data_IF_526416652061
#
_entry.id   IF_526416652061
#
_cell.length_a   1.000
_cell.length_b   1.000
_cell.length_c   1.000
_cell.angle_alpha   90.00
_cell.angle_beta   90.00
_cell.angle_gamma   90.00
#
_symmetry.space_group_name_H-M   'P 1'
#
loop_
_entity.id
_entity.type
_entity.pdbx_description
1 polymer ?
#
# COMPACT_ATOMS: atom_id res chain seq x y z
N UNK A 1 -24.18 2.99 9.18
CA UNK A 1 -24.80 2.33 9.57
C UNK A 1 -25.12 3.57 10.44
N UNK A 2 -26.61 4.41 10.15
CA UNK A 2 -26.62 5.70 11.07
C UNK A 2 -27.23 5.72 12.44
N UNK A 3 -28.13 4.76 12.94
CA UNK A 3 -27.86 4.33 14.20
C UNK A 3 -27.51 3.76 15.12
N UNK A 4 -25.85 3.65 14.60
CA UNK A 4 -24.73 2.65 15.32
C UNK A 4 -23.26 3.61 15.06
N UNK A 5 -22.99 4.06 16.37
CA UNK A 5 -21.73 4.88 16.79
C UNK A 5 -20.56 4.13 15.86
N UNK A 6 -19.90 4.16 14.84
CA UNK A 6 -18.50 3.36 14.41
C UNK A 6 -17.30 4.39 14.97
N UNK A 7 -16.03 3.45 14.89
CA UNK A 7 -15.21 3.98 14.32
C UNK A 7 -14.14 3.06 13.85
N UNK A 8 -13.25 4.33 13.38
CA UNK A 8 -12.09 3.12 12.30
C UNK A 8 -11.31 2.23 13.26
N UNK A 9 -10.84 1.36 12.41
CA UNK A 9 -9.15 0.88 13.49
C UNK A 9 -8.43 0.79 11.76
N UNK A 10 -7.43 1.55 12.71
CA UNK A 10 -6.26 1.60 11.25
C UNK A 10 -5.29 0.72 12.04
N UNK A 11 -4.63 0.20 10.72
CA UNK A 11 -3.10 -0.82 11.33
C UNK A 11 -2.00 0.32 11.73
N UNK A 12 -0.91 0.12 12.35
CA UNK A 12 0.35 1.02 12.80
C UNK A 12 1.31 0.50 12.37
N UNK A 13 1.18 -0.89 12.95
CA UNK A 13 2.50 -2.17 12.38
C UNK A 13 2.03 -2.44 10.82
N UNK A 14 3.32 -2.67 10.18
CA UNK A 14 3.17 -3.16 9.07
C UNK A 14 3.04 -4.74 8.22
N UNK A 15 1.83 -4.99 8.83
CA UNK A 15 2.07 -6.35 8.75
C UNK A 15 1.86 -6.54 7.04
N UNK A 16 1.08 -5.80 6.02
CA UNK A 16 1.14 -6.02 5.41
C UNK A 16 1.87 -5.37 4.19
N UNK A 17 2.66 -4.57 4.97
CA UNK A 17 3.70 -3.26 4.12
C UNK A 17 4.95 -3.44 4.88
N UNK A 18 5.51 -4.67 4.40
CA UNK A 18 6.88 -4.85 5.10
C UNK A 18 7.58 -5.25 6.21
N UNK A 19 6.84 -5.28 7.43
CA UNK A 19 7.15 -5.75 8.85
C UNK A 19 7.77 -4.07 9.38
N UNK A 20 8.74 -4.59 9.98
CA UNK A 20 9.77 -3.41 10.82
C UNK A 20 11.18 -2.95 9.88
N UNK A 21 11.19 -3.26 8.14
CA UNK A 21 11.67 -3.31 7.02
C UNK A 21 11.81 -2.32 6.32
N UNK A 22 10.82 -2.37 5.37
CA UNK A 22 10.14 -1.44 4.61
C UNK A 22 10.13 0.36 5.52
N UNK A 23 10.17 1.17 4.61
CA UNK A 23 9.86 2.70 4.78
C UNK A 23 8.69 2.42 4.13
N UNK A 24 7.51 2.28 4.93
CA UNK A 24 6.00 2.70 4.62
C UNK A 24 5.47 4.11 5.47
N UNK A 25 4.89 5.00 4.93
CA UNK A 25 4.89 6.30 6.18
C UNK A 25 3.09 6.25 5.63
N UNK A 26 1.95 5.91 7.09
CA UNK A 26 0.84 5.47 6.63
C UNK A 26 0.23 6.48 7.06
N UNK A 27 0.39 8.19 6.99
CA UNK A 27 -0.45 9.47 7.28
C UNK A 27 -1.38 9.35 5.60
N UNK A 28 -0.44 9.21 4.67
CA UNK A 28 -1.24 9.38 3.39
C UNK A 28 -2.46 8.14 2.88
N UNK A 29 -2.28 7.02 3.97
CA UNK A 29 -3.42 5.74 4.09
C UNK A 29 -4.32 6.27 4.69
N UNK A 30 -4.22 7.18 6.00
CA UNK A 30 -5.45 7.16 6.86
C UNK A 30 -6.23 8.53 6.67
N UNK A 31 -5.51 9.62 5.86
CA UNK A 31 -5.84 10.91 4.82
C UNK A 31 -6.94 10.90 4.54
N UNK A 32 -6.64 9.82 3.22
CA UNK A 32 -7.31 9.16 1.95
C UNK A 32 -8.15 8.42 2.24
N UNK A 33 -8.24 7.33 3.50
CA UNK A 33 -9.10 7.06 4.01
C UNK A 33 -10.14 8.32 4.54
N UNK A 34 -10.48 9.10 5.67
CA UNK A 34 -10.90 10.20 6.03
C UNK A 34 -11.73 10.99 5.14
N UNK A 35 -10.53 11.02 4.06
CA UNK A 35 -11.32 12.17 3.41
C UNK A 35 -12.35 12.05 2.30
N UNK A 36 -12.15 10.28 2.09
CA UNK A 36 -13.05 9.56 1.20
C UNK A 36 -14.57 10.19 1.57
N UNK A 37 -15.13 10.44 0.66
CA UNK A 37 -16.41 11.28 0.55
C UNK A 37 -17.63 9.97 0.46
N UNK A 38 -18.06 9.26 0.96
CA UNK A 38 -19.54 8.40 1.10
C UNK A 38 -20.73 8.98 0.69
N UNK A 39 -21.00 10.05 0.21
CA UNK A 39 -21.88 10.20 -0.12
C UNK A 39 -23.22 9.91 0.84
N UNK A 40 -23.09 9.63 1.70
CA UNK A 40 -24.25 8.90 2.75
C UNK A 40 -25.37 9.66 3.16
N UNK A 41 -25.57 11.30 3.28
CA UNK A 41 -25.95 12.20 3.39
C UNK A 41 -25.98 13.23 2.33
N UNK A 42 -25.50 12.60 1.35
CA UNK A 42 -24.94 13.85 0.09
C UNK A 42 -23.28 14.34 0.18
N UNK A 43 -22.96 14.94 -1.02
CA UNK A 43 -21.32 15.92 -1.16
C UNK A 43 -21.17 15.96 0.32
N UNK A 44 -19.81 16.13 0.72
CA UNK A 44 -19.40 16.02 1.65
C UNK A 44 -19.67 15.14 2.89
N UNK A 45 -19.78 13.95 2.71
CA UNK A 45 -20.37 12.92 4.05
C UNK A 45 -18.89 12.05 3.70
N UNK A 46 -17.75 12.60 4.08
CA UNK A 46 -16.40 12.28 4.13
C UNK A 46 -16.79 11.39 5.51
N UNK A 47 -16.24 10.33 5.57
CA UNK A 47 -15.07 9.03 6.69
C UNK A 47 -15.08 9.84 8.08
N UNK A 48 -14.23 10.89 8.07
CA UNK A 48 -14.03 11.71 8.93
C UNK A 48 -15.26 12.16 9.81
N UNK A 49 -16.32 13.24 8.82
CA UNK A 49 -17.47 13.50 9.38
C UNK A 49 -18.24 12.26 10.47
N UNK A 50 -18.38 10.63 9.58
CA UNK A 50 -18.85 10.07 10.26
C UNK A 50 -18.60 9.54 11.76
N UNK A 51 -17.12 9.37 11.67
CA UNK A 51 -16.36 9.47 12.96
C UNK A 51 -16.15 10.38 13.67
N UNK A 52 -16.28 11.57 13.52
CA UNK A 52 -16.57 13.04 14.50
C UNK A 52 -17.78 13.02 15.19
N UNK A 53 -18.37 12.17 14.48
CA UNK A 53 -20.10 12.28 14.32
C UNK A 53 -20.94 12.82 14.50
N UNK A 54 -20.62 14.04 13.29
CA UNK A 54 -20.68 15.03 13.04
C UNK A 54 -22.08 14.81 11.60
N UNK A 55 -21.76 14.02 11.17
CA UNK A 55 -22.76 13.59 9.93
C UNK A 55 -23.99 13.22 10.60
N UNK A 56 -23.98 12.06 11.89
CA UNK A 56 -24.79 11.32 12.70
C UNK A 56 -25.57 11.74 13.44
N UNK A 57 -24.98 12.93 13.91
CA UNK A 57 -25.42 13.28 15.88
C UNK A 57 -24.89 12.37 16.95
N UNK A 58 -23.20 11.42 16.81
CA UNK A 58 -23.46 10.39 17.28
C UNK A 58 -22.12 11.40 18.24
N UNK A 59 -22.37 10.99 19.92
CA UNK A 59 -21.81 11.74 20.89
C UNK A 59 -20.44 11.00 21.29
N UNK A 60 -20.67 9.41 21.05
CA UNK A 60 -19.47 8.97 21.29
C UNK A 60 -18.53 8.41 19.90
N UNK A 61 -17.35 8.57 19.79
CA UNK A 61 -16.46 9.12 18.79
C UNK A 61 -15.08 7.99 18.99
N UNK A 62 -14.19 7.59 18.54
CA UNK A 62 -12.71 7.31 18.37
C UNK A 62 -12.74 6.58 17.08
N UNK A 63 -11.20 6.57 17.18
CA UNK A 63 -10.46 5.83 16.50
C UNK A 63 -9.70 4.57 17.20
N UNK A 64 -9.45 3.57 16.74
CA UNK A 64 -8.31 2.63 16.95
C UNK A 64 -7.32 2.55 15.99
N UNK A 65 -6.15 2.01 16.67
CA UNK A 65 -4.30 2.06 16.01
C UNK A 65 -4.17 0.76 16.62
N UNK A 66 -4.13 -0.30 16.05
CA UNK A 66 -3.08 -1.17 16.23
C UNK A 66 -1.99 -0.98 16.06
N UNK A 67 -1.51 -1.19 17.35
CA UNK A 67 0.38 -0.50 17.48
C UNK A 67 1.40 -1.79 16.59
N UNK A 68 2.33 -0.69 16.72
CA UNK A 68 3.79 -1.44 16.11
C UNK A 68 4.64 -1.66 17.09
N UNK A 69 4.54 -1.56 18.30
CA UNK A 69 5.49 -1.30 19.18
C UNK A 69 5.49 -2.39 20.18
N UNK A 70 7.32 -3.12 20.25
CA UNK A 70 7.50 -3.78 21.13
C UNK A 70 8.70 -3.33 22.32
N UNK A 71 9.30 -4.03 22.47
CA UNK A 71 10.83 -4.12 23.34
C UNK A 71 12.02 -3.92 22.65
N UNK A 72 11.89 -3.85 21.29
CA UNK A 72 13.23 -3.05 20.60
C UNK A 72 13.70 -1.88 21.06
N UNK A 73 14.75 -1.06 21.36
CA UNK A 73 15.01 -0.01 21.83
C UNK A 73 14.68 1.25 21.10
N UNK A 74 14.08 1.67 19.60
CA UNK A 74 13.82 2.95 19.26
C UNK A 74 12.21 2.00 18.95
N UNK A 75 11.55 1.15 19.98
CA UNK A 75 9.68 0.78 20.41
C UNK A 75 9.39 0.08 18.88
N UNK A 76 10.16 0.52 17.59
CA UNK A 76 9.10 0.22 16.44
C UNK A 76 9.73 -0.58 15.30
N UNK A 77 11.23 -1.00 15.99
CA UNK A 77 11.87 -1.87 14.90
C UNK A 77 12.52 -1.09 13.35
N UNK A 78 11.95 -0.26 12.68
CA UNK A 78 11.74 0.69 11.95
C UNK A 78 11.85 2.00 12.27
N UNK A 79 13.35 3.04 12.56
CA UNK A 79 12.79 4.10 12.78
C UNK A 79 11.83 5.12 12.11
N UNK A 80 11.43 4.60 10.63
CA UNK A 80 10.48 5.75 10.08
C UNK A 80 8.95 4.94 11.11
N UNK A 81 8.84 3.69 11.64
CA UNK A 81 7.62 3.06 11.98
C UNK A 81 7.11 4.48 13.07
N UNK A 82 7.78 5.05 14.02
CA UNK A 82 7.64 5.83 14.92
C UNK A 82 6.89 7.23 14.57
N UNK A 83 7.02 7.45 12.89
CA UNK A 83 6.24 8.35 12.51
C UNK A 83 5.06 8.14 12.08
N UNK A 84 4.54 6.45 11.82
CA UNK A 84 3.26 6.21 11.82
C UNK A 84 2.15 5.99 12.91
N UNK A 85 3.37 6.10 14.40
CA UNK A 85 2.45 6.28 15.50
C UNK A 85 2.23 7.79 15.55
N UNK A 86 2.73 8.49 15.56
CA UNK A 86 2.60 10.02 15.94
C UNK A 86 1.98 10.16 15.03
N UNK A 87 1.89 10.03 13.36
CA UNK A 87 0.46 10.50 12.51
C UNK A 87 -1.03 9.68 12.84
N UNK A 88 -0.85 8.76 13.29
CA UNK A 88 -2.03 8.29 14.07
C UNK A 88 -2.50 8.94 14.99
N UNK A 89 -1.64 9.38 16.09
CA UNK A 89 -1.91 10.24 17.00
C UNK A 89 -2.60 11.63 16.69
N UNK A 90 -1.58 12.18 15.60
CA UNK A 90 -2.42 13.51 15.13
C UNK A 90 -3.46 13.69 14.49
N UNK A 91 -3.94 12.52 13.96
CA UNK A 91 -5.12 12.45 13.05
C UNK A 91 -6.35 12.19 13.83
N UNK A 92 -5.82 11.34 15.01
CA UNK A 92 -6.72 11.25 16.22
C UNK A 92 -7.20 12.15 16.70
N UNK A 93 -6.67 13.17 16.72
CA UNK A 93 -6.71 14.43 17.65
C UNK A 93 -7.44 15.38 16.45
N UNK A 94 -7.01 15.50 15.41
CA UNK A 94 -7.49 16.38 13.91
C UNK A 94 -7.44 15.83 12.66
N UNK A 95 -8.64 15.07 11.92
CA UNK A 95 -8.69 14.10 11.10
C UNK A 95 -8.55 15.24 9.90
N UNK A 96 -8.35 16.28 9.94
CA UNK A 96 -8.53 17.42 8.99
C UNK A 96 -7.18 17.96 8.66
N UNK A 97 -5.96 17.07 9.45
CA UNK A 97 -4.47 17.24 8.76
C UNK A 97 -3.97 16.49 7.96
N UNK A 98 -2.68 17.82 7.06
CA UNK A 98 -2.65 16.69 5.93
C UNK A 98 -1.42 15.97 6.43
N UNK A 99 -0.65 14.75 5.63
CA UNK A 99 -0.23 14.08 5.95
C UNK A 99 1.28 15.05 5.96
N UNK A 100 1.53 15.62 5.31
CA UNK A 100 2.80 16.60 4.62
C UNK A 100 3.23 17.42 6.01
N UNK A 101 2.03 17.92 6.74
CA UNK A 101 2.14 18.72 7.90
C UNK A 101 2.49 17.89 8.89
N UNK A 102 2.36 16.59 9.01
CA UNK A 102 2.55 15.90 10.05
C UNK A 102 4.03 15.19 10.26
N UNK A 103 4.70 15.32 8.45
CA UNK A 103 5.71 14.64 8.28
C UNK A 103 6.82 15.60 8.35
N UNK A 104 6.47 16.82 8.24
CA UNK A 104 7.40 17.54 8.57
C UNK A 104 7.46 18.39 10.15
N UNK A 105 6.61 17.70 11.11
CA UNK A 105 6.18 17.99 12.06
C UNK A 105 7.72 17.18 12.85
N UNK A 106 7.05 15.61 12.58
CA UNK A 106 7.90 14.73 13.04
C UNK A 106 9.42 14.85 12.76
N UNK A 107 9.66 14.96 11.45
CA UNK A 107 10.97 14.88 11.21
C UNK A 107 11.63 16.24 11.31
N UNK A 108 11.46 16.74 11.96
CA UNK A 108 11.87 18.42 12.76
C UNK A 108 12.35 17.95 14.05
N UNK A 109 11.32 17.35 15.14
CA UNK A 109 11.51 16.56 16.14
C UNK A 109 12.25 15.26 16.40
N UNK A 110 12.35 14.73 15.07
CA UNK A 110 12.93 13.52 15.42
C UNK A 110 14.73 13.41 14.71
N UNK A 111 14.59 13.85 13.35
CA UNK A 111 15.89 13.88 12.74
C UNK A 111 16.95 15.25 12.45
N UNK A 112 15.83 16.27 12.28
CA UNK A 112 17.26 17.84 11.88
C UNK A 112 16.13 18.44 11.63
N UNK A 113 16.59 19.75 11.79
CA UNK A 113 15.74 21.19 11.73
C UNK A 113 16.36 22.10 10.84
N UNK A 114 17.41 21.25 9.72
CA UNK A 114 18.02 21.86 8.42
C UNK A 114 16.43 21.81 7.82
N UNK A 115 16.43 22.89 6.75
CA UNK A 115 15.49 22.44 6.10
C UNK A 115 15.37 21.88 4.21
N UNK A 116 16.76 21.45 4.33
CA UNK A 116 16.76 21.22 2.88
C UNK A 116 16.48 19.65 3.28
N UNK A 117 17.36 19.42 4.50
CA UNK A 117 17.48 17.95 4.89
C UNK A 117 15.66 17.36 5.81
N UNK A 118 15.41 18.48 5.98
CA UNK A 118 14.02 17.79 6.86
C UNK A 118 12.89 18.01 5.14
N UNK A 119 12.87 18.47 3.96
CA UNK A 119 12.31 18.27 3.18
C UNK A 119 12.69 17.37 2.29
N UNK A 120 13.68 16.87 2.06
CA UNK A 120 14.03 15.63 1.66
C UNK A 120 13.91 14.37 2.07
N UNK A 121 13.51 14.07 3.37
CA UNK A 121 12.66 13.21 4.18
C UNK A 121 11.48 13.65 4.07
N UNK A 122 11.01 14.23 4.29
CA UNK A 122 9.46 14.52 3.88
C UNK A 122 8.58 13.94 2.82
N UNK A 123 9.89 14.14 1.71
CA UNK A 123 9.34 14.32 0.26
C UNK A 123 9.38 12.38 0.01
N UNK A 124 10.56 11.39 0.73
CA UNK A 124 10.50 10.42 0.95
C UNK A 124 9.42 9.64 1.10
N UNK A 125 9.22 10.07 2.90
CA UNK A 125 7.89 9.82 3.66
C UNK A 125 6.64 10.07 2.58
N UNK A 126 6.43 11.09 1.57
CA UNK A 126 4.83 10.93 1.42
C UNK A 126 4.90 10.10 0.21
N UNK A 127 6.34 9.67 -0.11
CA UNK A 127 6.17 8.94 -1.42
C UNK A 127 5.93 7.40 -1.15
N UNK A 128 6.61 7.56 0.27
CA UNK A 128 6.60 5.54 0.07
C UNK A 128 5.62 4.61 -0.03
N UNK A 129 4.56 5.26 0.35
CA UNK A 129 2.77 4.50 0.71
C UNK A 129 3.12 3.91 -1.02
N UNK A 130 2.87 4.87 -1.44
CA UNK A 130 2.57 5.11 -3.22
C UNK A 130 3.29 3.79 -3.98
N UNK A 131 5.04 4.12 -3.25
CA UNK A 131 5.76 3.25 -3.52
C UNK A 131 5.95 1.77 -3.58
N UNK A 132 5.39 1.50 -1.97
CA UNK A 132 5.04 -0.12 -1.62
C UNK A 132 4.00 -0.67 -2.14
N UNK A 133 2.59 0.11 -2.30
CA UNK A 133 1.41 -0.52 -3.43
C UNK A 133 2.29 -0.58 -4.97
N UNK A 134 2.75 0.05 -5.55
CA UNK A 134 3.03 -0.23 -6.84
C UNK A 134 4.49 -1.73 -7.03
N UNK A 135 5.03 -1.63 -6.24
CA UNK A 135 5.55 -2.85 -6.01
C UNK A 135 4.76 -4.34 -5.29
N UNK A 136 3.67 -3.62 -4.52
CA UNK A 136 3.56 -5.08 -4.04
C UNK A 136 2.08 -5.68 -4.62
N UNK A 137 1.29 -4.67 -4.53
CA UNK A 137 -0.02 -4.81 -4.88
C UNK A 137 -1.13 -3.39 -6.11
N UNK A 138 -0.44 -3.15 -7.23
CA UNK A 138 -0.76 -2.02 -7.40
C UNK A 138 -2.07 -2.28 -8.47
N UNK A 139 -2.95 -1.24 -9.26
CA UNK A 139 -4.12 -1.59 -9.73
C UNK A 139 -5.84 -1.73 -9.36
N UNK A 140 -5.36 -1.72 -8.16
CA UNK A 140 -6.55 -2.70 -6.90
C UNK A 140 -6.59 -3.63 -6.84
N UNK A 141 -5.24 -4.87 -6.98
CA UNK A 141 -4.73 -6.03 -6.87
C UNK A 141 -4.34 -5.71 -5.62
N UNK A 142 -4.67 -7.00 -4.41
CA UNK A 142 -4.91 -7.05 -3.04
C UNK A 142 -4.78 -8.29 -2.66
N UNK A 143 -4.23 -8.69 -1.18
CA UNK A 143 -4.32 -9.91 -0.78
C UNK A 143 -3.39 -11.21 -1.73
N UNK A 144 -2.02 -10.71 -1.91
CA UNK A 144 -0.77 -11.39 -2.90
C UNK A 144 0.34 -11.61 -1.87
N UNK A 145 0.41 -11.68 -0.75
CA UNK A 145 0.88 -12.17 0.16
C UNK A 145 1.57 -13.57 0.78
N UNK A 146 2.56 -14.12 1.07
CA UNK A 146 2.75 -15.25 1.60
C UNK A 146 1.99 -15.51 2.44
N UNK A 147 1.49 -16.58 2.79
CA UNK A 147 0.90 -18.01 3.53
C UNK A 147 1.19 -16.78 4.92
N UNK A 148 0.93 -17.18 5.73
CA UNK A 148 1.37 -17.04 7.47
C UNK A 148 1.94 -16.14 7.73
N UNK A 149 2.92 -16.04 7.38
CA UNK A 149 3.61 -14.39 7.73
C UNK A 149 3.23 -13.32 6.88
N UNK A 150 2.92 -13.04 6.00
CA UNK A 150 2.53 -11.82 4.61
C UNK A 150 3.68 -11.07 4.46
N UNK A 151 5.14 -11.18 4.80
CA UNK A 151 6.35 -10.26 4.32
C UNK A 151 6.78 -10.16 2.79
N UNK A 152 6.59 -11.24 2.27
CA UNK A 152 6.73 -11.46 0.43
C UNK A 152 5.63 -11.86 -0.20
N UNK A 153 5.87 -12.29 -1.37
CA UNK A 153 4.70 -12.19 -2.45
C UNK A 153 4.58 -13.83 -2.12
N UNK A 154 2.94 -13.82 -2.60
CA UNK A 154 2.35 -14.66 -2.85
C UNK A 154 0.91 -14.97 -3.35
N UNK A 155 1.31 -14.38 -4.88
CA UNK A 155 0.27 -14.44 -5.80
C UNK A 155 -0.35 -16.19 -6.21
N UNK A 156 0.35 -16.74 -5.81
CA UNK A 156 -0.16 -18.32 -5.91
C UNK A 156 -0.39 -19.14 -4.99
N UNK A 157 -1.14 -18.07 -3.78
CA UNK A 157 -1.62 -19.00 -2.49
C UNK A 157 -3.19 -19.57 -3.20
N UNK A 158 -3.24 -20.33 -3.34
CA UNK A 158 -4.48 -21.54 -3.41
C UNK A 158 -5.51 -22.63 -2.43
N UNK A 159 -4.53 -22.98 -1.20
CA UNK A 159 -5.04 -24.19 -0.64
C UNK A 159 -5.94 -22.85 0.62
N UNK A 160 -6.64 -23.99 1.20
CA UNK A 160 -7.62 -23.38 2.68
C UNK A 160 -8.68 -22.86 2.22
N UNK A 161 -9.28 -21.78 2.96
CA UNK A 161 -10.61 -21.50 3.10
C UNK A 161 -10.56 -20.60 1.57
N UNK A 162 -11.29 -20.51 0.54
CA UNK A 162 -11.21 -19.96 -0.79
C UNK A 162 -10.70 -18.39 -0.10
N UNK A 163 -11.37 -17.64 0.52
CA UNK A 163 -11.06 -16.17 0.73
C UNK A 163 -9.96 -15.63 1.84
N UNK A 164 -9.33 -16.68 1.81
CA UNK A 164 -7.94 -16.74 2.58
C UNK A 164 -6.64 -16.55 1.44
N UNK A 165 -6.95 -17.27 0.10
CA UNK A 165 -6.53 -17.56 -0.95
C UNK A 165 -6.03 -16.05 -1.79
N UNK A 166 -4.77 -16.37 -2.00
CA UNK A 166 -4.51 -14.87 -3.32
C UNK A 166 -5.68 -15.57 -4.52
N UNK A 167 -5.70 -16.58 -5.20
CA UNK A 167 -6.33 -16.76 -6.36
C UNK A 167 -7.99 -16.52 -6.75
N UNK A 168 -8.56 -16.63 -5.33
CA UNK A 168 -9.89 -16.02 -4.84
C UNK A 168 -10.00 -14.51 -5.44
N UNK A 169 -8.92 -13.26 -4.92
CA UNK A 169 -9.24 -12.20 -5.47
C UNK A 169 -8.35 -11.92 -6.80
N UNK A 170 -7.22 -11.94 -7.27
CA UNK A 170 -6.75 -11.72 -8.46
C UNK A 170 -7.59 -11.74 -9.71
N UNK A 171 -8.27 -13.59 -8.97
CA UNK A 171 -8.54 -14.84 -10.46
C UNK A 171 -7.71 -13.91 -11.95
N UNK A 172 -7.15 -14.89 -11.16
CA UNK A 172 -6.35 -14.24 -13.09
C UNK A 172 -6.45 -15.97 -13.49
N UNK A 173 -6.52 -15.39 -15.21
CA UNK A 173 -6.84 -16.58 -16.09
C UNK A 173 -6.42 -16.25 -17.54
N UNK A 174 -6.23 -17.06 -18.51
CA UNK A 174 -5.95 -16.97 -19.98
C UNK A 174 -7.23 -15.53 -20.33
N UNK A 175 -8.11 -15.59 -20.04
CA UNK A 175 -8.78 -14.09 -20.65
C UNK A 175 -8.53 -12.64 -19.76
N UNK A 176 -7.98 -12.60 -18.75
CA UNK A 176 -7.94 -11.75 -17.97
C UNK A 176 -7.70 -11.93 -16.61
N UNK A 177 -7.64 -10.69 -15.45
CA UNK A 177 -7.59 -10.46 -14.01
C UNK A 177 -8.98 -9.44 -13.49
N UNK A 178 -8.68 -9.45 -12.48
CA UNK A 178 -9.18 -8.54 -11.30
C UNK A 178 -10.62 -9.64 -10.91
N UNK A 179 -11.55 -8.58 -10.09
CA UNK A 179 -12.59 -9.13 -9.25
C UNK A 179 -14.04 -8.48 -9.80
N UNK A 180 -14.76 -9.40 -10.51
CA UNK A 180 -16.15 -8.58 -11.48
C UNK A 180 -17.13 -8.57 -9.78
N UNK A 181 -16.76 -7.18 -9.71
CA UNK A 181 -17.69 -6.69 -8.42
C UNK A 181 -18.91 -5.73 -9.05
N UNK A 182 -18.88 -5.50 -10.00
CA UNK A 182 -20.59 -4.91 -10.39
C UNK A 182 -21.62 -5.48 -10.90
N UNK A 183 -22.81 -5.24 -11.37
CA UNK A 183 -23.92 -6.16 -11.39
C UNK A 183 -24.00 -7.58 -12.01
N UNK A 184 -22.32 -7.68 -12.85
CA UNK A 184 -22.55 -9.16 -13.65
C UNK A 184 -21.73 -9.54 -12.48
N UNK A 185 -21.29 -9.94 -11.80
CA UNK A 185 -21.04 -10.44 -10.71
C UNK A 185 -20.61 -10.46 -9.34
N UNK A 186 -20.26 -10.41 -8.56
CA UNK A 186 -20.70 -10.52 -6.86
C UNK A 186 -21.55 -8.87 -6.46
N UNK A 187 -21.73 -7.98 -7.24
CA UNK A 187 -22.41 -6.92 -7.23
C UNK A 187 -22.41 -6.06 -5.78
N UNK A 188 -21.25 -6.62 -4.96
CA UNK A 188 -20.79 -5.64 -4.10
C UNK A 188 -21.16 -4.11 -4.34
N UNK A 189 -20.85 -3.63 -5.10
CA UNK A 189 -21.13 -1.85 -5.47
C UNK A 189 -22.77 -1.53 -5.27
N UNK A 190 -23.47 -2.75 -4.83
CA UNK A 190 -24.72 -2.22 -3.75
C UNK A 190 -25.11 -1.81 -3.22
N UNK A 191 -23.55 -2.07 -2.37
CA UNK A 191 -23.80 -1.73 -1.09
C UNK A 191 -23.22 -0.43 -1.24
N UNK A 192 -22.24 0.39 -1.80
CA UNK A 192 -22.33 2.10 -2.26
C UNK A 192 -23.41 2.92 -2.27
N UNK A 193 -23.02 3.77 -2.32
CA UNK A 193 -24.01 4.90 -2.65
C UNK A 193 -24.41 5.24 -4.12
N UNK A 194 -25.13 5.63 -4.87
CA UNK A 194 -25.17 5.89 -6.38
C UNK A 194 -23.56 6.76 -6.95
N UNK A 195 -23.10 7.74 -5.82
CA UNK A 195 -22.39 8.69 -6.64
C UNK A 195 -20.41 7.68 -6.93
N UNK A 196 -20.95 7.04 -5.72
CA UNK A 196 -19.67 5.85 -5.97
C UNK A 196 -19.82 4.22 -7.13
N UNK A 197 -20.97 3.88 -6.82
CA UNK A 197 -21.63 2.92 -7.61
C UNK A 197 -21.44 2.99 -8.82
N UNK A 198 -21.28 4.55 -9.77
CA UNK A 198 -21.27 4.99 -10.54
C UNK A 198 -20.34 5.06 -11.07
N UNK A 199 -19.28 5.75 -10.19
CA UNK A 199 -17.78 6.04 -10.71
C UNK A 199 -17.02 4.74 -10.81
N UNK A 200 -17.00 3.77 -9.27
CA UNK A 200 -16.55 2.54 -9.84
C UNK A 200 -17.28 1.43 -10.48
N UNK A 201 -18.75 1.41 -11.28
CA UNK A 201 -19.21 0.88 -12.27
C UNK A 201 -18.76 0.78 -13.57
N UNK A 202 -18.67 1.82 -13.86
CA UNK A 202 -17.86 1.88 -15.25
C UNK A 202 -16.44 1.96 -15.31
N UNK A 203 -15.60 1.11 -16.20
CA UNK A 203 -14.48 1.08 -16.22
C UNK A 203 -13.61 2.23 -16.71
N UNK A 204 -14.67 3.22 -17.39
CA UNK A 204 -13.67 4.58 -18.10
C UNK A 204 -13.96 5.63 -17.16
N UNK A 205 -14.81 5.49 -15.94
CA UNK A 205 -14.82 6.39 -14.52
C UNK A 205 -13.99 5.88 -13.41
N UNK A 206 -13.66 4.31 -13.72
CA UNK A 206 -12.98 3.98 -12.28
C UNK A 206 -11.66 4.27 -12.18
N UNK A 207 -11.17 4.85 -10.85
CA UNK A 207 -9.63 4.91 -10.77
C UNK A 207 -9.04 3.71 -10.78
N UNK A 208 -7.64 4.20 -11.89
CA UNK A 208 -6.94 2.90 -11.77
C UNK A 208 -6.37 2.05 -11.08
N UNK A 209 -6.30 3.01 -9.81
CA UNK A 209 -6.01 2.42 -8.44
C UNK A 209 -6.80 1.34 -7.54
N UNK A 210 -7.75 1.43 -8.12
CA UNK A 210 -9.12 0.14 -7.59
C UNK A 210 -9.80 -0.02 -8.81
N UNK A 211 -9.22 -0.17 -10.05
CA UNK A 211 -9.86 -0.98 -11.15
C UNK A 211 -9.83 -2.15 -10.60
N UNK A 212 -9.18 -3.38 -10.84
CA UNK A 212 -9.28 -4.44 -10.79
C UNK A 212 -9.64 -4.97 -9.27
N UNK A 213 -9.95 -4.16 -7.84
CA UNK A 213 -11.01 -4.76 -7.46
C UNK A 213 -12.81 -4.56 -7.45
N UNK A 214 -12.86 -3.56 -8.61
CA UNK A 214 -14.53 -3.82 -9.32
C UNK A 214 -14.86 -4.76 -10.53
N UNK A 215 -13.53 -4.84 -11.12
CA UNK A 215 -13.25 -5.30 -12.60
C UNK A 215 -13.30 -6.43 -12.75
N UNK A 216 -13.15 -7.27 -13.74
CA UNK A 216 -12.19 -8.38 -14.55
C UNK A 216 -12.04 -7.66 -15.58
N UNK A 217 -10.74 -7.72 -16.16
CA UNK A 217 -10.29 -7.15 -17.21
C UNK A 217 -9.22 -7.86 -18.07
N UNK A 218 -9.79 -8.07 -19.83
CA UNK A 218 -8.66 -8.96 -20.77
C UNK A 218 -7.39 -8.26 -20.01
N UNK A 219 -6.56 -8.86 -20.68
CA UNK A 219 -4.88 -8.19 -20.75
C UNK A 219 -4.76 -7.51 -21.68
N UNK A 220 -5.65 -7.29 -22.72
CA UNK A 220 -5.44 -6.42 -23.64
C UNK A 220 -6.04 -5.07 -23.43
N UNK A 221 -7.16 -4.93 -22.52
CA UNK A 221 -7.94 -3.95 -21.93
C UNK A 221 -6.46 -2.54 -21.79
N UNK A 222 -6.68 -1.15 -22.72
CA UNK A 222 -6.03 0.16 -22.79
C UNK A 222 -6.39 0.34 -21.55
N UNK A 223 -5.42 1.29 -20.78
CA UNK A 223 -4.71 1.99 -19.44
C UNK A 223 -4.88 3.21 -19.72
N UNK A 224 -5.26 4.26 -19.11
CA UNK A 224 -5.34 6.00 -19.18
C UNK A 224 -3.65 6.09 -19.76
N UNK A 225 -2.65 5.12 -19.56
CA UNK A 225 -1.55 5.35 -20.24
C UNK A 225 -0.96 5.37 -21.56
N UNK A 226 -2.19 4.48 -22.10
CA UNK A 226 -2.18 4.05 -23.68
C UNK A 226 -1.73 2.48 -23.65
N UNK A 227 -1.08 1.96 -22.58
CA UNK A 227 -0.67 0.77 -22.71
C UNK A 227 -1.53 -0.11 -22.07
N UNK A 228 -1.19 -1.36 -22.73
CA UNK A 228 -2.00 -2.62 -22.42
C UNK A 228 -2.23 -2.99 -20.92
N UNK A 229 -2.86 -3.62 -20.13
CA UNK A 229 -3.26 -3.84 -18.87
C UNK A 229 -1.79 -4.79 -18.54
N UNK A 230 -1.61 -5.70 -19.05
CA UNK A 230 -0.26 -6.53 -19.06
C UNK A 230 1.08 -5.75 -19.12
N UNK A 231 0.85 -5.17 -19.62
CA UNK A 231 2.17 -3.55 -19.74
C UNK A 231 2.18 -3.23 -18.81
N UNK A 232 1.21 -2.31 -18.61
CA UNK A 232 0.97 -1.72 -17.38
C UNK A 232 0.97 -2.12 -15.74
N UNK A 233 0.97 -2.98 -15.91
CA UNK A 233 1.21 -3.81 -14.59
C UNK A 233 2.63 -4.07 -14.56
N UNK A 234 3.11 -4.26 -15.65
CA UNK A 234 4.60 -4.36 -15.60
C UNK A 234 5.55 -3.09 -15.08
N UNK A 235 5.05 -2.58 -15.69
CA UNK A 235 5.88 -1.02 -15.16
C UNK A 235 5.83 -0.36 -14.00
N UNK A 236 4.28 -0.89 -13.46
CA UNK A 236 3.92 -0.27 -12.17
C UNK A 236 5.01 -1.55 -10.83
N UNK A 237 4.93 -2.59 -11.24
CA UNK A 237 5.89 -3.30 -10.16
C UNK A 237 7.28 -2.21 -10.36
N UNK A 238 7.96 -2.45 -11.70
CA UNK A 238 9.52 -2.30 -11.91
C UNK A 238 9.29 -0.78 -11.26
N UNK A 239 8.43 0.13 -11.54
CA UNK A 239 8.34 1.37 -10.61
C UNK A 239 8.21 1.82 -9.37
N UNK A 240 7.83 0.69 -9.08
CA UNK A 240 8.10 0.29 -7.67
C UNK A 240 9.49 0.29 -7.22
N UNK A 241 10.14 -1.04 -7.64
CA UNK A 241 11.63 -0.93 -7.46
C UNK A 241 12.53 0.10 -7.64
N UNK A 242 12.21 0.86 -8.92
CA UNK A 242 13.16 2.21 -8.92
C UNK A 242 13.13 3.01 -8.09
N UNK A 243 11.76 3.47 -7.82
CA UNK A 243 11.72 3.89 -6.63
C UNK A 243 12.23 3.71 -5.37
N UNK A 244 12.52 2.73 -5.01
CA UNK A 244 13.20 2.12 -3.49
C UNK A 244 14.74 2.77 -3.66
N UNK A 245 15.19 2.49 -5.17
CA UNK A 245 16.70 2.88 -5.18
C UNK A 245 16.98 4.65 -5.10
N UNK A 246 15.33 5.19 -5.78
CA UNK A 246 15.71 6.92 -5.76
C UNK A 246 15.67 7.10 -4.06
N UNK A 247 15.21 6.44 -3.01
CA UNK A 247 14.75 6.62 -1.39
C UNK A 247 16.26 6.32 -0.90
N UNK A 248 16.85 5.29 -1.82
CA UNK A 248 18.86 5.34 -1.07
C UNK A 248 19.14 6.34 -1.06
N UNK A 249 18.94 6.45 -2.71
CA UNK A 249 20.33 7.97 -3.02
C UNK A 249 19.65 9.29 -2.53
N UNK A 250 18.31 9.42 -2.30
CA UNK A 250 17.89 10.53 -1.77
C UNK A 250 18.71 10.53 0.27
N UNK A 251 18.22 8.92 0.52
CA UNK A 251 19.19 8.87 1.76
C UNK A 251 20.18 9.51 2.23
N UNK A 252 20.99 8.87 1.10
CA UNK A 252 22.43 8.91 0.97
C UNK A 252 22.79 10.32 1.03
N UNK A 253 22.38 10.87 0.30
CA UNK A 253 23.24 11.89 0.39
C UNK A 253 22.11 13.08 1.59
N UNK A 254 21.68 12.77 2.43
CA UNK A 254 21.57 13.22 4.01
C UNK A 254 22.85 12.56 5.51
N UNK A 255 23.52 12.14 5.00
CA UNK A 255 24.59 11.22 5.60
C UNK A 255 25.46 12.38 6.46
N UNK A 256 25.82 13.83 6.30
CA UNK A 256 26.08 14.75 7.09
C UNK A 256 25.15 15.70 7.93
N UNK A 257 23.44 14.95 7.72
CA UNK A 257 22.69 15.97 8.42
C UNK A 257 22.06 15.28 9.37
N UNK A 258 22.38 13.55 9.73
CA UNK A 258 21.55 12.80 10.51
C UNK A 258 22.73 12.13 11.76
N UNK A 259 22.33 11.79 12.67
CA UNK A 259 23.76 10.93 13.28
C UNK A 259 24.04 9.28 12.73
N UNK A 260 25.06 9.27 12.65
CA UNK A 260 25.34 7.48 11.94
C UNK A 260 24.49 6.86 12.64
N UNK A 261 24.47 6.02 13.82
CA UNK A 261 23.90 5.10 14.12
C UNK A 261 22.46 5.19 13.47
N UNK A 262 21.41 6.20 13.05
CA UNK A 262 20.08 6.16 12.36
C UNK A 262 20.24 5.73 11.08
N UNK A 263 21.36 6.76 10.47
CA UNK A 263 21.82 6.52 9.17
C UNK A 263 22.20 5.47 8.63
N UNK A 264 22.72 4.62 9.22
CA UNK A 264 23.55 3.19 8.70
C UNK A 264 22.00 2.66 9.06
N UNK A 265 21.73 2.71 10.16
CA UNK A 265 20.52 1.75 10.15
C UNK A 265 18.95 2.35 9.05
N UNK A 266 19.09 3.07 9.13
CA UNK A 266 17.80 3.25 7.82
C UNK A 266 18.69 2.77 6.58
N UNK A 267 19.88 3.33 6.16
CA UNK A 267 20.65 2.73 4.68
C UNK A 267 20.73 0.98 4.69
N UNK A 268 20.72 0.54 5.78
CA UNK A 268 21.06 -1.06 6.06
C UNK A 268 18.95 -1.47 5.71
N UNK A 269 18.29 -1.11 6.09
CA UNK A 269 16.55 -1.28 5.74
C UNK A 269 16.29 -0.59 4.05
N UNK A 270 17.23 0.39 3.83
CA UNK A 270 16.17 0.50 2.61
C UNK A 270 17.20 -0.03 1.57
N UNK A 271 17.86 -0.87 1.68
CA UNK A 271 18.88 -1.62 0.71
C UNK A 271 18.12 -2.90 1.09
N UNK A 272 17.92 -3.67 1.83
CA UNK A 272 16.61 -4.66 2.65
C UNK A 272 15.42 -4.45 1.59
N UNK A 273 14.67 -3.48 1.58
CA UNK A 273 13.59 -2.94 1.04
C UNK A 273 13.58 -3.06 -0.62
N UNK A 274 14.75 -2.67 -0.81
CA UNK A 274 15.02 -2.94 -2.36
C UNK A 274 15.24 -4.11 -3.03
N UNK A 275 15.76 -5.01 -2.29
CA UNK A 275 16.09 -6.53 -2.42
C UNK A 275 14.85 -7.17 -2.22
N UNK A 276 13.53 -6.84 -1.30
CA UNK A 276 12.65 -7.23 -1.24
C UNK A 276 11.63 -6.58 -2.19
N UNK A 277 11.37 -5.51 -2.87
CA UNK A 277 10.85 -4.91 -3.84
C UNK A 277 11.27 -5.78 -5.27
N UNK A 278 12.07 -5.90 -4.98
CA UNK A 278 12.47 -6.65 -6.73
C UNK A 278 12.46 -8.45 -6.21
N UNK A 279 12.21 -8.91 -5.47
CA UNK A 279 11.57 -9.97 -5.09
C UNK A 279 9.70 -10.33 -5.73
N UNK A 280 9.44 -9.08 -4.76
CA UNK A 280 8.02 -8.91 -5.33
C UNK A 280 7.63 -8.37 -6.56
N UNK A 281 8.52 -7.59 -7.56
CA UNK A 281 8.23 -7.50 -8.63
C UNK A 281 8.17 -8.72 -9.80
N UNK A 282 9.75 -9.67 -9.77
CA UNK A 282 10.23 -10.65 -10.10
C UNK A 282 8.91 -11.99 -10.07
N UNK A 283 8.53 -11.85 -8.72
CA UNK A 283 7.39 -13.09 -8.56
C UNK A 283 5.91 -12.60 -8.58
N UNK A 284 5.62 -11.81 -8.89
CA UNK A 284 4.42 -11.43 -9.38
C UNK A 284 4.29 -11.35 -10.83
N UNK A 285 5.07 -10.72 -11.57
CA UNK A 285 5.28 -10.58 -12.96
C UNK A 285 5.61 -11.94 -13.56
N UNK A 286 5.81 -12.69 -12.86
CA UNK A 286 6.59 -14.54 -13.42
C UNK A 286 5.53 -14.83 -13.47
N UNK A 287 4.50 -14.91 -12.13
CA UNK A 287 3.41 -15.41 -11.92
C UNK A 287 2.22 -15.41 -13.03
N UNK A 288 2.01 -13.79 -13.28
CA UNK A 288 0.93 -13.07 -13.91
C UNK A 288 1.26 -13.36 -15.23
N UNK A 289 2.43 -13.47 -15.90
CA UNK A 289 2.93 -14.37 -17.54
C UNK A 289 2.27 -15.45 -17.63
N UNK A 290 2.41 -16.19 -16.45
CA UNK A 290 1.76 -17.40 -16.92
C UNK A 290 0.11 -17.73 -17.39
N UNK A 291 -0.48 -16.78 -17.28
CA UNK A 291 -1.68 -16.25 -17.23
C UNK A 291 -2.10 -15.66 -18.78
N UNK A 292 -1.12 -14.16 -18.89
CA UNK A 292 -1.43 -13.64 -19.66
C UNK A 292 -0.82 -13.75 -21.10
N UNK A 293 0.07 -15.02 -20.92
CA UNK A 293 0.75 -15.66 -21.98
C UNK A 293 1.66 -14.69 -23.15
N UNK A 294 1.99 -13.37 -21.92
CA UNK A 294 2.72 -12.36 -23.26
C UNK A 294 3.73 -11.91 -22.49
N UNK A 295 5.06 -11.66 -23.90
CA UNK A 295 6.23 -11.01 -23.78
C UNK A 295 6.41 -10.24 -22.36
N UNK A 296 7.11 -9.86 -21.79
CA UNK A 296 7.76 -8.83 -21.15
C UNK A 296 7.95 -7.44 -21.96
N UNK A 297 7.37 -6.24 -21.58
CA UNK A 297 8.27 -5.01 -22.34
C UNK A 297 9.48 -5.24 -22.59
N UNK A 298 9.86 -4.70 -23.90
CA UNK A 298 11.16 -4.88 -24.12
C UNK A 298 12.31 -4.03 -23.72
N UNK A 299 11.71 -2.98 -22.76
CA UNK A 299 12.84 -2.45 -21.75
C UNK A 299 12.55 -2.86 -20.03
N UNK A 300 11.82 -4.04 -20.25
CA UNK A 300 11.69 -4.84 -18.98
C UNK A 300 12.78 -5.52 -18.45
N UNK A 301 13.41 -5.01 -17.33
CA UNK A 301 14.81 -6.00 -17.07
C UNK A 301 14.41 -7.35 -16.46
N UNK A 302 14.93 -8.73 -17.06
CA UNK A 302 14.27 -9.74 -16.74
C UNK A 302 14.41 -9.95 -15.60
N UNK A 303 13.61 -11.08 -15.24
CA UNK A 303 13.52 -11.11 -13.27
C UNK A 303 14.67 -12.40 -13.07
N UNK A 304 15.48 -12.06 -12.05
CA UNK A 304 16.74 -13.07 -11.91
C UNK A 304 16.67 -14.77 -11.42
N UNK A 305 15.90 -15.35 -11.65
CA UNK A 305 15.17 -16.12 -11.19
C UNK A 305 13.86 -16.74 -11.98
N UNK A 306 14.05 -18.13 -12.17
CA UNK A 306 12.30 -18.43 -12.73
C UNK A 306 10.95 -18.63 -11.41
N UNK A 307 10.21 -19.01 -11.97
CA UNK A 307 8.87 -18.95 -10.73
C UNK A 307 9.24 -19.96 -9.81
N UNK A 308 9.77 -20.92 -9.95
CA UNK A 308 9.96 -21.82 -9.04
C UNK A 308 10.75 -21.73 -8.10
N UNK A 309 11.97 -20.71 -8.79
CA UNK A 309 13.09 -20.40 -7.27
C UNK A 309 11.99 -19.36 -6.43
N UNK A 310 11.38 -17.92 -6.91
CA UNK A 310 10.23 -17.47 -6.02
C UNK A 310 9.61 -18.12 -5.05
N UNK A 311 8.92 -19.29 -5.68
CA UNK A 311 7.77 -19.85 -5.11
C UNK A 311 8.05 -20.98 -3.96
N UNK A 312 9.69 -21.24 -4.12
CA UNK A 312 10.72 -22.11 -2.81
C UNK A 312 11.12 -21.09 -2.24
N UNK A 313 11.48 -19.76 -2.36
CA UNK A 313 11.53 -18.59 -1.94
C UNK A 313 11.65 -18.42 -0.01
N UNK A 314 12.20 -18.63 1.00
CA UNK A 314 11.97 -18.25 2.01
C UNK A 314 12.95 -17.16 2.85
N UNK A 315 12.44 -16.63 3.68
CA UNK A 315 13.20 -15.32 4.15
C UNK A 315 13.48 -15.70 5.42
N UNK A 316 14.78 -15.25 5.38
CA UNK A 316 15.53 -16.01 6.71
C UNK A 316 15.68 -15.24 7.70
N UNK A 317 15.49 -13.61 7.53
CA UNK A 317 16.04 -12.71 7.80
C UNK A 317 14.75 -11.40 8.17
N UNK A 318 13.61 -11.63 8.73
CA UNK A 318 12.76 -11.00 8.78
C UNK A 318 12.34 -10.63 10.39
N UNK A 319 12.75 -9.73 10.90
CA UNK A 319 12.80 -9.35 12.26
C UNK A 319 11.55 -9.81 13.08
N UNK A 320 11.22 -10.35 13.87
CA UNK A 320 9.85 -10.70 14.69
C UNK A 320 9.22 -12.06 14.65
N UNK A 321 9.59 -12.46 13.32
CA UNK A 321 8.88 -13.50 12.65
C UNK A 321 9.67 -14.87 12.61
N UNK A 322 8.92 -15.63 13.54
CA UNK A 322 9.89 -17.18 13.85
C UNK A 322 9.64 -18.17 12.86
#
# INVERSE_FOLDING_TARGET
>A
MPRTAMMPEFQITQEYLGASVHLVYLAPLYEECLRSDTHAAGEGSTVARVVDGSLGGHTLTAMAGVSNIGDVRNWTGHPFGQANWYAFGRLAWDPGLSSATIAGEWVRMTFTRDEEAAHTISGMMMASREIAVNYMTPLGLHHIMYYGHHYGPGPWVDSGRADWTSVYYHRADSAGIGFERTPAGSNALEQYRPPLRELYGRVESCPEELLLWFHHLPWEHRMKSGRILWEELCYRYDAGVRSVGRLRSEWASLQEHIDAERFSEVSTLLAKQERDARIWRDACTLYFQTFSGKPFPADFDPPQHDLQWYKAHTYEDIPGIE
#
